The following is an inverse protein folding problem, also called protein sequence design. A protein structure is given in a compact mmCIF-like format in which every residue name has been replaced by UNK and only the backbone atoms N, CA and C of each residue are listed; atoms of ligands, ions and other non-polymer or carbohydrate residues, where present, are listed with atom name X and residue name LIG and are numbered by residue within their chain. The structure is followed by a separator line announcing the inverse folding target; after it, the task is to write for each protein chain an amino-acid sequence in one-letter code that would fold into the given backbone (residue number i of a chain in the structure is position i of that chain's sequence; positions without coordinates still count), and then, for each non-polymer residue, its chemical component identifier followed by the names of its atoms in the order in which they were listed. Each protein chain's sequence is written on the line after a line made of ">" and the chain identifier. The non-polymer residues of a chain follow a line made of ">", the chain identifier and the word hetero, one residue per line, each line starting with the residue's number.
data_IF_940335512993
#
_entry.id   IF_940335512993
#
_cell.length_a   1.000
_cell.length_b   1.000
_cell.length_c   1.000
_cell.angle_alpha   90.00
_cell.angle_beta   90.00
_cell.angle_gamma   90.00
#
_symmetry.space_group_name_H-M   'P 1'
#
loop_
_entity.id
_entity.type
_entity.pdbx_description
1 polymer ?
#
# COMPACT_ATOMS: atom_id res chain seq x y z
N UNK A 1 -9.01 0.57 -16.77
CA UNK A 1 -8.22 0.55 -15.49
C UNK A 1 -8.59 1.58 -14.87
N UNK A 2 -8.77 2.98 -15.66
CA UNK A 2 -9.68 4.17 -14.88
C UNK A 2 -10.98 3.70 -13.64
N UNK A 3 -11.87 2.59 -14.35
CA UNK A 3 -12.68 2.67 -12.62
C UNK A 3 -12.15 1.70 -11.86
N UNK A 4 -11.30 1.00 -11.97
CA UNK A 4 -10.76 0.43 -11.11
C UNK A 4 -9.87 1.52 -9.99
N UNK A 5 -9.27 2.31 -10.74
CA UNK A 5 -8.77 3.45 -10.15
C UNK A 5 -9.88 4.34 -8.90
N UNK A 6 -10.46 4.71 -9.58
CA UNK A 6 -11.76 5.53 -9.39
C UNK A 6 -12.31 4.69 -8.01
N UNK A 7 -12.47 2.98 -8.02
CA UNK A 7 -13.33 2.38 -7.34
C UNK A 7 -12.78 1.63 -6.31
N UNK A 8 -11.46 1.44 -6.50
CA UNK A 8 -10.16 0.63 -5.27
C UNK A 8 -10.20 1.55 -4.17
N UNK A 9 -11.04 1.23 -2.66
CA UNK A 9 -10.95 2.08 -2.11
C UNK A 9 -9.35 2.09 -1.08
N UNK A 10 -8.39 1.27 -2.26
CA UNK A 10 -6.85 1.19 -2.20
C UNK A 10 -6.46 3.00 -2.43
N UNK A 11 -7.06 3.66 -3.21
CA UNK A 11 -6.77 4.74 -3.40
C UNK A 11 -7.08 5.33 -2.57
N UNK A 12 -8.30 5.51 -1.67
CA UNK A 12 -8.78 6.48 -0.94
C UNK A 12 -7.91 6.25 0.72
N UNK A 13 -6.81 5.42 0.54
CA UNK A 13 -5.94 5.14 1.57
C UNK A 13 -5.41 6.41 2.47
N UNK A 14 -4.68 7.19 1.56
CA UNK A 14 -4.11 8.43 1.68
C UNK A 14 -4.95 9.47 2.66
N UNK A 15 -6.40 9.07 2.17
CA UNK A 15 -7.49 10.03 2.99
C UNK A 15 -7.70 10.09 4.70
N UNK A 16 -7.08 8.43 4.68
CA UNK A 16 -6.76 8.16 6.45
C UNK A 16 -6.23 8.88 7.27
N UNK A 17 -5.12 8.99 6.72
CA UNK A 17 -4.06 9.83 7.20
C UNK A 17 -4.49 11.52 7.03
N UNK A 18 -5.12 12.21 6.39
CA UNK A 18 -5.65 13.50 6.14
C UNK A 18 -7.05 13.56 6.73
N UNK A 19 -7.68 12.16 7.45
CA UNK A 19 -8.88 13.17 8.70
C UNK A 19 -8.52 12.47 10.03
N UNK A 20 -6.99 12.12 10.17
CA UNK A 20 -6.99 11.80 11.66
C UNK A 20 -5.90 13.17 11.79
N UNK A 21 -5.46 14.05 10.66
CA UNK A 21 -5.06 15.36 11.44
C UNK A 21 -5.17 16.73 10.77
N UNK A 22 -5.84 16.32 10.00
CA UNK A 22 -6.67 17.88 9.54
C UNK A 22 -7.14 18.69 10.14
N UNK A 23 -7.29 20.26 10.61
CA UNK A 23 -8.63 20.81 10.88
C UNK A 23 -9.72 21.24 9.86
N UNK A 24 -9.53 20.26 8.99
CA UNK A 24 -10.40 20.39 7.44
C UNK A 24 -10.66 19.28 7.01
N UNK A 25 -10.94 18.42 8.26
CA UNK A 25 -11.51 16.45 8.10
C UNK A 25 -12.53 16.09 6.98
N UNK A 26 -13.47 17.59 7.00
CA UNK A 26 -15.34 17.72 6.48
C UNK A 26 -15.13 18.00 5.16
N UNK A 27 -13.89 19.50 4.87
CA UNK A 27 -13.73 19.27 3.78
C UNK A 27 -12.98 18.46 2.71
N UNK A 28 -12.07 18.02 3.41
CA UNK A 28 -11.23 16.88 2.50
C UNK A 28 -12.25 15.60 2.46
N UNK A 29 -12.88 15.01 3.43
CA UNK A 29 -14.23 14.06 3.34
C UNK A 29 -15.41 13.99 2.43
N UNK A 30 -15.69 15.33 2.23
CA UNK A 30 -16.76 15.51 1.16
C UNK A 30 -16.13 15.83 -0.46
N UNK A 31 -14.52 16.37 -0.27
CA UNK A 31 -14.03 16.21 -1.70
C UNK A 31 -13.57 14.61 -1.76
N UNK A 32 -13.52 13.77 -1.13
CA UNK A 32 -13.03 12.65 -1.31
C UNK A 32 -14.45 11.95 -1.94
N UNK A 33 -15.82 11.93 -1.34
CA UNK A 33 -17.03 11.50 -1.55
C UNK A 33 -17.95 11.94 -2.53
N UNK A 34 -17.36 13.52 -3.26
CA UNK A 34 -17.89 14.01 -4.19
C UNK A 34 -17.05 13.50 -5.47
N UNK A 35 -15.17 13.08 -5.69
CA UNK A 35 -15.01 13.24 -6.68
C UNK A 35 -15.09 11.39 -6.97
N UNK A 36 -15.47 10.19 -6.13
CA UNK A 36 -15.47 9.25 -5.86
C UNK A 36 -17.06 9.25 -6.53
N UNK A 37 -17.88 9.80 -6.27
CA UNK A 37 -19.32 10.29 -7.00
C UNK A 37 -19.13 10.35 -8.38
N UNK A 38 -18.50 11.31 -8.58
CA UNK A 38 -18.61 12.53 -10.11
C UNK A 38 -17.69 10.68 -10.68
N UNK A 39 -17.43 10.17 -10.53
CA UNK A 39 -16.93 8.77 -11.56
C UNK A 39 -17.34 7.94 -11.38
N UNK A 40 -17.78 7.53 -10.52
CA UNK A 40 -18.54 6.35 -10.27
C UNK A 40 -20.30 6.45 -10.41
N UNK A 41 -20.90 7.67 -10.65
CA UNK A 41 -22.33 7.97 -10.56
C UNK A 41 -23.13 7.72 -11.79
N UNK A 42 -21.89 7.62 -13.42
CA UNK A 42 -22.47 7.53 -14.65
C UNK A 42 -22.34 6.36 -15.03
N UNK A 43 -21.65 4.80 -13.98
CA UNK A 43 -21.58 4.20 -14.46
C UNK A 43 -22.55 3.12 -13.24
N UNK A 44 -23.22 3.28 -12.89
CA UNK A 44 -23.83 3.13 -11.41
C UNK A 44 -25.27 3.56 -12.29
N UNK A 45 -25.37 4.92 -12.73
CA UNK A 45 -26.59 4.99 -13.39
C UNK A 45 -26.65 4.19 -14.89
N UNK A 46 -26.10 4.23 -15.43
CA UNK A 46 -25.89 3.69 -16.63
C UNK A 46 -25.91 1.81 -16.39
N UNK A 47 -25.64 1.09 -15.91
CA UNK A 47 -25.45 -0.02 -15.60
C UNK A 47 -25.33 -0.63 -13.76
N UNK A 48 -26.43 0.28 -12.81
CA UNK A 48 -26.38 -0.33 -11.69
C UNK A 48 -25.99 -1.96 -11.59
N UNK A 49 -26.11 -3.01 -12.39
CA UNK A 49 -25.89 -4.57 -11.97
C UNK A 49 -24.39 -4.60 -12.15
N UNK A 50 -24.04 -4.18 -13.65
CA UNK A 50 -22.16 -4.07 -13.55
C UNK A 50 -21.55 -3.44 -12.73
N UNK A 51 -21.98 -2.29 -12.45
CA UNK A 51 -21.15 -1.55 -10.98
C UNK A 51 -20.94 -2.61 -10.09
N UNK A 52 -22.54 -3.11 -9.10
CA UNK A 52 -22.47 -3.78 -8.13
C UNK A 52 -21.34 -5.33 -8.64
N UNK A 53 -21.48 -5.97 -9.71
CA UNK A 53 -20.83 -6.99 -10.32
C UNK A 53 -19.55 -6.74 -10.06
N UNK A 54 -18.87 -5.71 -10.14
CA UNK A 54 -17.22 -5.29 -10.35
C UNK A 54 -16.68 -5.68 -9.01
N UNK A 55 -17.69 -5.16 -7.91
CA UNK A 55 -17.11 -5.34 -6.32
C UNK A 55 -17.19 -6.70 -6.08
N UNK A 56 -18.24 -7.19 -6.08
CA UNK A 56 -18.92 -8.92 -5.82
C UNK A 56 -17.77 -9.74 -6.82
N UNK A 57 -17.27 -9.58 -7.86
CA UNK A 57 -16.09 -10.27 -8.18
C UNK A 57 -15.03 -10.45 -7.40
N UNK A 58 -14.59 -8.63 -7.30
CA UNK A 58 -13.10 -8.32 -6.35
C UNK A 58 -13.19 -9.02 -5.20
N UNK A 59 -14.54 -8.87 -4.54
CA UNK A 59 -14.59 -9.59 -3.13
C UNK A 59 -14.64 -11.01 -3.37
N UNK A 60 -14.54 -12.11 -4.38
CA UNK A 60 -14.41 -13.17 -4.24
C UNK A 60 -13.16 -13.66 -5.02
N UNK A 61 -12.40 -12.41 -5.26
CA UNK A 61 -10.98 -13.08 -5.65
C UNK A 61 -10.09 -14.21 -5.04
N UNK A 62 -9.16 -14.82 -5.41
CA UNK A 62 -8.04 -14.97 -4.82
C UNK A 62 -7.15 -14.52 -4.09
N UNK A 63 -5.83 -15.24 -3.32
CA UNK A 63 -4.95 -14.68 -2.84
C UNK A 63 -4.08 -14.63 -4.32
N UNK A 64 -3.78 -13.01 -4.60
CA UNK A 64 -3.08 -12.68 -5.80
C UNK A 64 -1.93 -11.90 -5.28
N UNK A 65 -0.68 -12.23 -5.40
CA UNK A 65 0.54 -11.90 -5.13
C UNK A 65 0.79 -11.09 -3.78
N UNK A 66 0.61 -11.98 -2.94
CA UNK A 66 0.74 -11.46 -1.25
C UNK A 66 1.42 -12.58 -1.11
N UNK A 67 2.12 -11.74 0.45
CA UNK A 67 2.74 -12.53 1.58
C UNK A 67 2.37 -13.71 2.18
N UNK A 68 0.64 -13.83 1.65
CA UNK A 68 0.70 -15.32 1.83
C UNK A 68 0.51 -16.32 1.29
N UNK A 69 1.18 -16.11 -0.06
CA UNK A 69 1.28 -17.74 -0.18
C UNK A 69 2.47 -18.32 0.45
N UNK A 70 2.97 -17.30 1.11
CA UNK A 70 4.76 -18.24 1.55
C UNK A 70 4.21 -19.27 2.80
N UNK A 71 3.00 -19.09 2.95
CA UNK A 71 2.28 -20.06 4.28
C UNK A 71 1.34 -21.40 3.25
N UNK A 72 1.66 -22.35 3.78
CA UNK A 72 1.57 -23.42 3.16
C UNK A 72 0.23 -23.79 2.71
N UNK A 73 -0.51 -23.65 4.06
CA UNK A 73 -1.83 -23.48 3.59
C UNK A 73 -2.69 -22.58 2.69
N UNK A 74 -2.19 -21.61 2.44
CA UNK A 74 -3.04 -20.42 1.79
C UNK A 74 -2.48 -20.92 0.34
N UNK A 75 -0.90 -21.14 0.19
CA UNK A 75 -0.57 -21.80 -1.00
C UNK A 75 -1.29 -22.97 -1.64
N UNK A 76 -1.86 -23.48 -1.20
CA UNK A 76 -2.44 -24.37 -1.68
C UNK A 76 -4.26 -24.40 -1.34
N UNK A 77 -4.78 -23.33 -0.73
CA UNK A 77 -5.93 -22.42 -1.01
C UNK A 77 -5.93 -21.36 -0.90
N UNK A 78 -5.86 -21.07 -2.49
CA UNK A 78 -5.65 -19.89 -2.60
C UNK A 78 -7.23 -18.96 -2.87
N UNK A 79 -8.25 -19.85 -2.90
CA UNK A 79 -9.27 -19.37 -2.10
C UNK A 79 -10.13 -19.38 -0.70
N UNK A 80 -9.40 -19.17 0.39
CA UNK A 80 -9.61 -19.48 1.93
C UNK A 80 -9.99 -18.25 2.18
N UNK A 81 -11.59 -18.64 2.65
CA UNK A 81 -12.04 -17.40 3.39
C UNK A 81 -11.14 -16.76 4.48
N UNK A 82 -10.17 -17.47 5.30
CA UNK A 82 -9.43 -16.93 5.60
C UNK A 82 -8.56 -15.97 5.24
N UNK A 83 -8.41 -15.58 4.23
CA UNK A 83 -7.49 -14.75 3.50
C UNK A 83 -7.68 -13.34 3.67
N UNK A 84 -9.28 -12.88 3.93
CA UNK A 84 -9.54 -11.86 4.02
C UNK A 84 -9.36 -10.85 5.16
N UNK A 85 -10.00 -12.02 6.20
CA UNK A 85 -9.73 -11.56 7.81
C UNK A 85 -7.99 -11.25 8.52
N UNK A 86 -7.85 -12.05 7.98
CA UNK A 86 -6.35 -11.88 8.05
C UNK A 86 -5.83 -10.80 7.51
N UNK A 87 -6.02 -10.27 6.36
CA UNK A 87 -4.97 -8.90 5.50
C UNK A 87 -6.02 -7.82 6.79
N UNK A 88 -7.21 -7.87 7.07
CA UNK A 88 -7.35 -6.92 7.19
C UNK A 88 -6.95 -6.90 8.58
N UNK A 89 -6.92 -7.83 9.51
CA UNK A 89 -6.10 -7.64 10.78
C UNK A 89 -4.96 -7.27 10.89
N UNK A 90 -4.11 -7.73 9.70
CA UNK A 90 -2.45 -7.12 9.34
C UNK A 90 -2.40 -5.75 8.89
N UNK A 91 -3.32 -5.79 7.94
CA UNK A 91 -3.31 -3.94 7.55
C UNK A 91 -3.69 -3.36 8.85
N UNK A 92 -4.42 -3.66 9.73
CA UNK A 92 -4.80 -2.27 10.96
C UNK A 92 -3.94 -2.40 11.15
N UNK A 93 -3.04 -3.71 12.12
CA UNK A 93 -1.86 -3.83 12.89
C UNK A 93 -1.02 -3.10 12.91
N UNK A 94 -0.34 -2.97 11.26
CA UNK A 94 0.57 -2.18 10.64
C UNK A 94 0.41 -1.05 10.77
N UNK A 95 -1.07 -0.22 10.21
CA UNK A 95 -1.64 1.13 10.52
C UNK A 95 -1.07 1.52 12.23
N UNK A 96 -1.75 0.69 12.90
CA UNK A 96 -1.68 0.99 14.41
C UNK A 96 -0.20 1.16 14.86
N UNK A 97 0.19 0.43 14.59
CA UNK A 97 1.96 0.26 15.02
C UNK A 97 2.80 1.67 14.05
N UNK A 98 2.21 2.10 12.96
CA UNK A 98 2.43 3.26 12.42
C UNK A 98 2.05 4.37 13.20
N UNK A 99 0.81 4.40 13.52
CA UNK A 99 0.82 5.87 14.61
C UNK A 99 1.17 5.69 16.09
N UNK A 100 1.62 4.20 16.12
CA UNK A 100 1.48 4.64 17.87
C UNK A 100 3.49 4.88 17.83
N UNK A 101 3.86 4.64 16.76
CA UNK A 101 5.26 4.65 16.89
C UNK A 101 6.29 6.02 15.97
N UNK A 102 5.09 6.68 15.40
CA UNK A 102 5.38 7.98 15.01
C UNK A 102 4.76 9.23 15.31
N UNK A 103 6.14 9.71 15.84
CA UNK A 103 5.93 11.21 17.31
C UNK A 103 5.99 12.20 16.15
N UNK A 104 5.59 11.88 14.91
CA UNK A 104 5.39 14.05 14.34
C UNK A 104 4.38 13.64 13.09
N UNK A 105 3.15 13.98 12.88
CA UNK A 105 2.55 13.87 11.65
C UNK A 105 2.93 14.46 10.95
N UNK A 106 3.29 14.25 9.30
CA UNK A 106 3.66 14.98 8.15
C UNK A 106 2.09 13.99 6.77
N UNK A 107 1.65 14.72 6.23
CA UNK A 107 0.51 14.51 5.27
C UNK A 107 1.16 13.85 4.05
N UNK A 108 2.31 13.45 4.04
CA UNK A 108 2.71 12.85 2.68
C UNK A 108 3.17 11.81 2.62
N UNK A 109 3.98 12.04 3.98
CA UNK A 109 4.64 10.50 4.66
C UNK A 109 3.40 9.52 5.32
N UNK A 110 2.31 10.18 6.10
CA UNK A 110 1.53 9.38 6.54
C UNK A 110 0.61 8.78 5.31
N UNK A 111 -0.02 9.50 4.59
CA UNK A 111 -0.47 8.87 3.52
C UNK A 111 0.43 7.52 2.37
N UNK A 112 1.75 7.85 2.17
CA UNK A 112 2.77 6.96 1.96
C UNK A 112 2.33 5.53 2.78
N UNK A 113 3.10 5.97 4.34
CA UNK A 113 3.25 5.02 5.31
C UNK A 113 1.62 3.90 5.17
N UNK A 114 0.41 4.64 5.00
CA UNK A 114 -0.74 4.15 5.17
C UNK A 114 -0.97 3.46 4.02
N UNK A 115 -1.14 3.60 2.93
CA UNK A 115 -1.14 3.27 1.46
C UNK A 115 0.18 1.89 1.58
N UNK A 116 1.47 1.80 2.26
CA UNK A 116 2.59 0.88 2.22
C UNK A 116 1.92 -0.41 3.16
N UNK A 117 1.21 -0.01 3.73
CA UNK A 117 0.62 -1.22 5.04
C UNK A 117 -0.67 -1.55 4.30
N UNK A 118 -1.85 -0.85 4.03
CA UNK A 118 -2.64 -1.29 2.99
C UNK A 118 -1.96 -2.29 1.99
N UNK A 119 -1.15 -1.85 0.90
CA UNK A 119 -0.90 -2.85 0.06
C UNK A 119 0.06 -4.01 0.77
N UNK A 120 1.02 -3.81 1.69
CA UNK A 120 1.17 -5.23 2.14
C UNK A 120 0.12 -6.29 2.56
N UNK A 121 -0.49 -5.47 3.12
CA UNK A 121 -1.61 -6.08 4.37
C UNK A 121 -2.86 -6.84 3.54
N UNK A 122 -3.08 -6.45 1.95
CA UNK A 122 -4.02 -6.98 1.38
C UNK A 122 -3.60 -8.66 0.42
N UNK A 123 -4.04 -9.37 0.84
CA UNK A 123 -4.20 -10.24 -0.06
C UNK A 123 -4.48 -10.56 -1.66
N UNK A 124 -4.83 -9.30 -2.31
CA UNK A 124 -4.68 -8.99 -3.48
C UNK A 124 -3.50 -7.72 -3.74
N UNK A 125 -2.42 -8.30 -4.25
CA UNK A 125 -1.66 -7.23 -3.97
C UNK A 125 -1.00 -7.37 -5.66
N UNK A 126 -1.95 -7.00 -6.89
CA UNK A 126 -1.08 -7.06 -8.12
C UNK A 126 -0.14 -6.18 -8.73
N UNK A 127 0.30 -6.17 -9.42
CA UNK A 127 1.20 -4.99 -9.74
C UNK A 127 0.32 -3.74 -10.35
N UNK A 128 -0.72 -3.73 -10.52
CA UNK A 128 -1.21 -2.56 -10.93
C UNK A 128 -2.02 -1.07 -9.58
N UNK A 129 -1.98 -2.48 -8.53
CA UNK A 129 -2.35 -1.55 -7.23
C UNK A 129 -1.07 -0.63 -6.95
N UNK A 130 0.62 -0.56 -6.99
CA UNK A 130 1.49 0.21 -7.15
C UNK A 130 1.62 1.14 -8.09
N UNK A 131 0.35 1.52 -8.59
CA UNK A 131 0.39 3.11 -9.55
C UNK A 131 -0.14 3.88 -8.46
N UNK A 132 -0.80 3.72 -7.55
CA UNK A 132 -1.22 4.24 -5.99
C UNK A 132 -0.31 4.95 -5.36
N UNK A 133 1.10 4.29 -5.42
CA UNK A 133 1.97 4.53 -4.56
C UNK A 133 3.01 5.15 -5.07
N UNK A 134 2.75 5.27 -6.56
CA UNK A 134 4.00 6.16 -7.70
C UNK A 134 4.17 7.71 -7.30
N UNK A 135 3.02 8.56 -6.83
CA UNK A 135 3.02 9.35 -7.40
C UNK A 135 3.43 10.20 -5.60
N UNK A 136 2.92 9.43 -4.93
CA UNK A 136 3.61 9.24 -3.18
C UNK A 136 4.81 9.44 -3.27
N UNK A 137 5.39 8.41 -3.47
CA UNK A 137 7.20 8.12 -3.38
C UNK A 137 7.82 9.51 -4.10
N UNK A 138 7.29 9.37 -5.13
CA UNK A 138 8.16 10.78 -5.62
C UNK A 138 8.34 12.14 -4.98
N UNK A 139 7.04 12.33 -4.56
CA UNK A 139 6.97 13.49 -3.08
C UNK A 139 7.84 13.58 -1.80
N UNK A 140 8.06 12.05 -1.23
CA UNK A 140 8.87 12.03 -0.45
C UNK A 140 10.10 11.76 -0.51
N UNK A 141 10.99 11.70 -1.97
CA UNK A 141 11.91 11.43 -2.46
C UNK A 141 12.52 12.34 -2.25
N UNK A 142 12.21 13.99 -2.12
CA UNK A 142 13.02 14.95 -2.18
C UNK A 142 14.36 15.45 -1.51
N UNK A 143 14.59 14.10 -0.92
CA UNK A 143 15.66 13.81 0.11
C UNK A 143 16.24 12.81 0.63
N UNK A 144 16.37 12.04 -0.25
CA UNK A 144 16.75 10.34 -0.24
C UNK A 144 18.25 9.99 0.01
N UNK A 145 18.30 9.21 1.04
CA UNK A 145 19.69 8.27 0.70
C UNK A 145 19.86 7.14 -0.50
N UNK A 146 21.15 7.58 -0.77
CA UNK A 146 20.96 6.48 -1.86
C UNK A 146 20.53 4.87 -1.89
N UNK A 147 20.28 4.15 -0.82
CA UNK A 147 19.85 3.48 -0.33
C UNK A 147 18.26 3.05 -0.59
N UNK A 148 17.58 4.10 0.07
CA UNK A 148 16.57 4.06 -0.20
C UNK A 148 16.17 4.47 -1.97
N UNK A 149 16.78 4.89 -2.70
CA UNK A 149 16.29 5.05 -4.03
C UNK A 149 16.06 3.51 -4.68
N UNK A 150 17.72 2.55 -4.79
CA UNK A 150 17.90 1.58 -5.16
C UNK A 150 16.82 0.20 -4.73
N UNK A 151 16.40 -0.02 -3.49
CA UNK A 151 15.08 -0.49 -2.95
C UNK A 151 13.99 0.21 -3.51
N UNK A 152 13.75 1.56 -4.25
CA UNK A 152 12.30 1.53 -4.39
C UNK A 152 12.90 1.00 -5.81
N UNK A 153 14.14 1.15 -6.75
CA UNK A 153 14.06 0.72 -7.97
C UNK A 153 13.82 -0.92 -8.20
N UNK A 154 14.21 -1.49 -6.84
CA UNK A 154 14.35 -2.80 -6.75
C UNK A 154 12.76 -3.22 -6.61
N UNK A 155 12.10 -2.56 -6.14
CA UNK A 155 10.63 -2.62 -5.94
C UNK A 155 9.43 -2.75 -6.95
N UNK A 156 10.21 -1.24 -7.98
CA UNK A 156 9.74 -1.12 -9.45
C UNK A 156 9.56 -2.41 -10.41
N UNK A 157 11.18 -2.92 -10.30
CA UNK A 157 11.23 -3.88 -11.30
C UNK A 157 11.06 -5.55 -10.90
N UNK A 158 10.79 -5.32 -9.54
CA UNK A 158 9.90 -6.36 -9.19
C UNK A 158 8.40 -6.41 -10.13
N UNK A 159 7.52 -5.76 -9.89
CA UNK A 159 6.83 -5.55 -10.47
C UNK A 159 6.47 -5.46 -12.02
N UNK A 160 7.51 -5.09 -12.40
CA UNK A 160 7.65 -4.99 -14.18
C UNK A 160 7.62 -6.57 -14.07
N UNK A 161 8.98 -7.70 -13.46
CA UNK A 161 8.87 -8.22 -13.64
C UNK A 161 7.74 -9.69 -13.53
N UNK A 162 7.11 -9.17 -12.70
CA UNK A 162 5.74 -10.07 -12.31
C UNK A 162 4.54 -9.87 -13.66
N UNK A 163 4.32 -8.47 -14.03
CA UNK A 163 3.44 -8.37 -15.33
C UNK A 163 4.43 -9.09 -16.35
N UNK A 164 5.62 -9.36 -16.50
CA UNK A 164 6.13 -9.95 -18.07
C UNK A 164 6.14 -11.44 -17.61
N UNK A 165 6.18 -11.88 -16.41
CA UNK A 165 6.05 -13.29 -16.04
C UNK A 165 5.12 -14.00 -15.56
N UNK A 166 3.58 -13.23 -15.80
CA UNK A 166 2.30 -13.79 -15.34
C UNK A 166 1.41 -14.74 -16.22
N UNK A 167 2.38 -14.70 -17.48
CA UNK A 167 1.50 -15.38 -18.79
C UNK A 167 2.48 -16.80 -18.96
N UNK A 168 3.91 -17.00 -18.24
CA UNK A 168 4.54 -17.67 -18.83
C UNK A 168 4.85 -19.00 -18.35
N UNK A 169 4.02 -19.25 -16.84
CA UNK A 169 3.73 -20.63 -16.12
C UNK A 169 2.52 -21.17 -16.60
N UNK A 170 2.33 -22.39 -16.55
CA UNK A 170 0.89 -22.72 -16.69
C UNK A 170 0.17 -23.00 -15.28
N UNK A 171 0.79 -22.55 -14.50
CA UNK A 171 -0.20 -22.33 -13.11
C UNK A 171 0.71 -21.13 -12.26
N UNK A 172 0.18 -19.60 -12.49
CA UNK A 172 0.90 -18.78 -12.40
C UNK A 172 0.84 -17.95 -10.91
N UNK A 173 -0.08 -18.72 -10.20
CA UNK A 173 -1.18 -18.07 -9.20
C UNK A 173 -0.72 -18.71 -7.66
N UNK A 174 -0.04 -19.41 -7.78
CA UNK A 174 0.76 -20.71 -7.12
C UNK A 174 2.51 -20.73 -6.80
N UNK A 175 2.93 -20.50 -5.82
CA UNK A 175 4.44 -20.89 -5.58
C UNK A 175 4.43 -21.96 -6.02
N UNK A 176 5.89 -22.12 -6.80
CA UNK A 176 6.79 -21.66 -6.90
C UNK A 176 7.24 -20.81 -8.44
N UNK A 177 6.03 -20.41 -8.81
CA UNK A 177 5.61 -19.48 -10.01
C UNK A 177 6.77 -18.61 -9.91
N UNK A 178 7.59 -18.05 -11.31
CA UNK A 178 8.51 -16.62 -11.24
C UNK A 178 7.57 -15.56 -10.93
N UNK A 179 6.69 -15.18 -11.51
CA UNK A 179 5.34 -14.24 -11.02
C UNK A 179 5.36 -14.35 -9.58
N UNK A 180 5.40 -15.20 -8.63
CA UNK A 180 4.76 -15.46 -6.95
C UNK A 180 6.23 -15.29 -6.54
N UNK A 181 7.20 -15.47 -6.84
CA UNK A 181 8.58 -15.69 -6.05
C UNK A 181 9.28 -13.87 -6.34
N UNK A 182 8.77 -12.87 -7.25
CA UNK A 182 8.85 -11.97 -7.34
C UNK A 182 8.01 -10.88 -6.79
N UNK A 183 6.20 -11.27 -6.48
CA UNK A 183 5.63 -10.75 -5.88
C UNK A 183 5.81 -10.62 -4.19
N UNK A 184 6.57 -12.39 -3.77
CA UNK A 184 7.26 -12.13 -2.56
C UNK A 184 8.54 -11.49 -2.04
N UNK A 185 9.29 -11.16 -3.22
CA UNK A 185 10.64 -10.44 -3.07
C UNK A 185 9.97 -8.94 -2.87
N UNK A 186 9.18 -8.29 -3.75
CA UNK A 186 8.62 -7.20 -3.70
C UNK A 186 7.61 -6.78 -2.38
N UNK A 187 6.82 -7.74 -1.79
CA UNK A 187 6.53 -7.86 -0.47
C UNK A 187 7.72 -7.50 0.76
N UNK A 188 8.81 -8.29 0.24
CA UNK A 188 9.84 -7.92 2.06
C UNK A 188 10.65 -6.63 1.48
N UNK A 189 10.48 -5.95 -0.03
CA UNK A 189 10.98 -5.05 -0.21
C UNK A 189 10.16 -3.64 0.12
N UNK A 190 8.73 -3.92 0.23
CA UNK A 190 8.15 -3.09 1.26
C UNK A 190 7.92 -3.08 2.51
N UNK A 191 7.83 -3.69 2.79
CA UNK A 191 8.31 -4.12 4.57
C UNK A 191 9.79 -3.46 4.56
N UNK A 192 10.65 -3.97 4.26
CA UNK A 192 11.86 -3.08 4.32
C UNK A 192 11.83 -1.43 4.36
N UNK A 193 11.14 -1.15 3.62
CA UNK A 193 10.53 0.51 3.01
C UNK A 193 10.29 0.91 4.48
N UNK A 194 9.04 0.25 4.49
CA UNK A 194 7.84 0.74 6.05
C UNK A 194 8.88 0.47 7.20
N UNK A 195 9.90 -0.04 7.33
CA UNK A 195 10.73 0.03 8.73
C UNK A 195 11.79 1.05 8.75
N UNK A 196 12.18 0.85 7.49
CA UNK A 196 13.66 1.74 7.08
C UNK A 196 12.84 3.51 7.67
N UNK A 197 11.42 3.48 7.46
CA UNK A 197 10.56 4.82 7.44
C UNK A 197 10.55 5.22 8.68
N UNK A 198 10.28 4.20 9.25
CA UNK A 198 10.00 3.82 10.80
C UNK A 198 11.26 4.40 11.51
N UNK A 199 12.60 4.34 10.67
CA UNK A 199 13.74 4.28 11.90
C UNK A 199 14.75 5.46 11.63
N UNK A 200 14.59 6.07 10.50
CA UNK A 200 15.32 7.17 9.41
C UNK A 200 14.93 8.18 10.71
N UNK A 201 13.36 8.46 11.07
CA UNK A 201 12.48 9.71 11.68
C UNK A 201 13.21 9.54 12.93
N UNK A 202 13.58 8.34 13.63
CA UNK A 202 14.35 8.07 15.21
C UNK A 202 15.50 8.64 15.38
N UNK A 203 16.18 8.51 14.14
CA UNK A 203 17.74 8.57 13.96
C UNK A 203 18.16 10.34 14.22
N UNK A 204 17.36 10.68 13.09
CA UNK A 204 17.73 12.13 12.80
C UNK A 204 17.13 13.34 14.36
N UNK A 205 16.39 12.43 15.16
CA UNK A 205 16.09 13.45 15.98
C UNK A 205 17.44 13.07 17.29
N UNK A 206 17.46 12.19 17.07
CA UNK A 206 19.26 12.09 17.90
C UNK A 206 20.39 12.99 18.17
N UNK A 207 20.04 13.10 16.70
CA UNK A 207 21.29 14.29 16.25
C UNK A 207 21.28 15.50 16.39
N UNK A 208 20.05 16.09 16.21
CA UNK A 208 19.34 17.34 16.22
C UNK A 208 19.14 17.54 17.51
N UNK A 209 19.07 16.82 18.74
CA UNK A 209 19.00 16.69 20.62
C UNK A 209 20.46 16.99 21.07
N UNK A 210 21.37 15.69 20.41
CA UNK A 210 22.83 16.34 20.07
C UNK A 210 23.16 17.44 20.28
N UNK A 211 23.29 17.76 19.06
CA UNK A 211 23.60 19.47 18.32
C UNK A 211 22.86 20.25 19.15
N UNK A 212 21.95 20.38 19.79
CA UNK A 212 21.21 21.44 20.88
C UNK A 212 21.72 21.60 22.21
N UNK A 213 22.29 20.42 22.49
CA UNK A 213 22.48 19.99 24.14
C UNK A 213 23.55 21.22 23.61
N UNK A 214 24.90 20.92 22.69
CA UNK A 214 26.42 21.00 22.68
C UNK A 214 25.92 23.16 22.25
N UNK A 215 25.08 23.32 22.10
CA UNK A 215 24.88 24.99 21.49
C UNK A 215 24.62 25.43 22.98
N UNK A 216 24.15 24.94 23.81
CA UNK A 216 23.59 25.84 24.59
C UNK A 216 24.41 25.46 26.23
N UNK A 217 25.44 24.71 25.89
CA UNK A 217 26.96 25.00 26.93
C UNK A 217 28.15 26.01 26.40
N UNK A 218 27.68 26.79 24.97
CA UNK A 218 28.52 28.17 24.79
C UNK A 218 27.81 29.27 25.47
#
# INVERSE_FOLDING_TARGET
>A
MGLSFSSNFITATPLIALLINSKEKMKILKGFVWGFLIVNLPVLLLTPKGWVTQFTYHISWYIEDSWLLLIPYFNSHIFSPWAKPISIIVTLSLIFLVFRFKKKFDVVDDSWLVQACVLFGSYIYAPQLNICILPLFSLIYLNPTMIDFFLFLAFDLCNVGIMLNWFDSPNSMVLPAPSQILSIERCVILLLLILLFLKQKTFDKRLVQANNVQTTQL
#
